data_IF_954714553452
#
_entry.id   IF_954714553452
#
_cell.length_a   1.000
_cell.length_b   1.000
_cell.length_c   1.000
_cell.angle_alpha   90.00
_cell.angle_beta   90.00
_cell.angle_gamma   90.00
#
_symmetry.space_group_name_H-M   'P 1'
#
loop_
_entity.id
_entity.type
_entity.pdbx_description
1 polymer ?
#
# COMPACT_ATOMS: atom_id res chain seq x y z
N UNK A 1 11.02 -25.83 23.33
CA UNK A 1 11.23 -24.91 23.61
C UNK A 1 10.94 -23.74 23.04
N UNK A 2 9.93 -23.78 21.85
CA UNK A 2 9.62 -22.64 20.73
C UNK A 2 8.00 -22.02 21.06
N UNK A 3 7.14 -23.30 21.10
CA UNK A 3 5.79 -23.24 21.03
C UNK A 3 5.24 -22.28 21.93
N UNK A 4 5.62 -22.62 23.43
CA UNK A 4 5.16 -21.75 24.29
C UNK A 4 5.41 -20.80 24.51
N UNK A 5 6.62 -19.79 24.43
CA UNK A 5 6.82 -18.51 24.27
C UNK A 5 6.45 -17.76 23.32
N UNK A 6 6.02 -18.54 22.28
CA UNK A 6 5.18 -17.86 21.32
C UNK A 6 3.33 -17.55 21.56
N UNK A 7 3.23 -18.45 22.36
CA UNK A 7 2.14 -18.58 22.88
C UNK A 7 1.54 -17.31 23.87
N UNK A 8 2.70 -17.54 24.89
CA UNK A 8 2.56 -16.19 26.19
C UNK A 8 2.99 -15.31 25.49
N UNK A 9 3.83 -14.76 24.53
CA UNK A 9 3.94 -13.35 23.69
C UNK A 9 2.87 -13.01 22.76
N UNK A 10 1.57 -13.74 22.49
CA UNK A 10 0.60 -13.59 21.86
C UNK A 10 -0.56 -13.92 22.92
N UNK A 11 -0.27 -13.91 24.28
CA UNK A 11 -1.29 -13.79 25.49
C UNK A 11 -1.09 -12.73 26.06
N UNK A 12 -0.02 -11.97 26.05
CA UNK A 12 -0.33 -10.45 26.36
C UNK A 12 -0.81 -9.28 25.63
N UNK A 13 -1.96 -8.98 26.37
CA UNK A 13 -2.83 -7.94 25.79
C UNK A 13 -1.50 -6.86 25.14
N UNK A 14 -1.25 -6.79 23.63
CA UNK A 14 -1.13 -5.59 23.19
C UNK A 14 -1.22 -4.13 23.33
N UNK A 15 -2.63 -4.53 23.40
CA UNK A 15 -3.94 -3.10 23.22
C UNK A 15 -5.30 -3.76 23.66
N UNK A 16 -5.98 -2.82 24.62
CA UNK A 16 -7.58 -2.84 24.60
C UNK A 16 -8.20 -1.90 24.20
N UNK A 17 -7.38 -1.08 23.67
CA UNK A 17 -8.55 0.49 22.92
C UNK A 17 -7.81 0.71 21.42
N UNK A 18 -8.77 1.17 21.10
CA UNK A 18 -8.58 1.81 19.27
C UNK A 18 -7.16 2.66 19.31
N UNK A 19 -7.34 3.55 20.38
CA UNK A 19 -5.76 4.17 20.17
C UNK A 19 -4.64 3.70 20.22
N UNK A 20 -4.53 3.19 21.26
CA UNK A 20 -3.43 1.98 21.45
C UNK A 20 -3.10 1.01 20.31
N UNK A 21 -4.30 0.84 19.75
CA UNK A 21 -4.52 -0.24 18.45
C UNK A 21 -3.63 0.75 17.19
N UNK A 22 -3.93 1.88 16.97
CA UNK A 22 -3.55 2.90 15.97
C UNK A 22 -1.65 3.09 16.19
N UNK A 23 -1.59 3.41 17.12
CA UNK A 23 -0.29 3.88 17.34
C UNK A 23 0.83 3.28 17.51
N UNK A 24 0.03 1.33 17.69
CA UNK A 24 1.33 0.19 17.68
C UNK A 24 1.33 -0.32 15.89
N UNK A 25 0.00 -0.29 15.31
CA UNK A 25 -0.07 -0.56 13.68
C UNK A 25 0.73 0.43 13.04
N UNK A 26 0.79 2.24 13.54
CA UNK A 26 1.85 3.08 12.76
C UNK A 26 3.40 2.28 12.50
N UNK A 27 3.72 1.83 14.14
CA UNK A 27 4.90 1.34 14.15
C UNK A 27 5.02 0.22 13.64
N UNK A 28 4.39 -0.81 13.16
CA UNK A 28 4.63 -2.14 12.33
C UNK A 28 4.66 -1.04 11.02
N UNK A 29 3.74 -0.58 10.37
CA UNK A 29 3.76 0.07 9.18
C UNK A 29 4.92 0.91 8.76
N UNK A 30 5.93 1.90 9.92
CA UNK A 30 6.86 2.10 9.82
C UNK A 30 7.91 0.95 9.44
N UNK A 31 8.16 -0.11 10.65
CA UNK A 31 8.75 -1.01 10.02
C UNK A 31 8.69 -1.92 8.81
N UNK A 32 7.36 -2.20 8.17
CA UNK A 32 7.23 -2.32 6.94
C UNK A 32 7.59 -2.05 6.14
N UNK A 33 7.09 -0.43 6.08
CA UNK A 33 8.24 0.69 5.09
C UNK A 33 9.53 0.32 5.11
N UNK A 34 10.45 0.57 6.27
CA UNK A 34 11.68 0.61 6.17
C UNK A 34 12.65 -1.16 5.89
N UNK A 35 11.39 -2.32 6.15
CA UNK A 35 11.84 -3.60 5.35
C UNK A 35 11.61 -3.53 3.91
N UNK A 36 10.66 -2.91 3.38
CA UNK A 36 10.82 -2.82 1.63
C UNK A 36 11.50 -1.97 1.33
N UNK A 37 12.04 -0.87 1.85
CA UNK A 37 12.84 0.29 1.15
C UNK A 37 14.33 -1.19 1.40
N UNK A 38 15.12 -1.37 2.27
CA UNK A 38 16.14 -2.28 2.73
C UNK A 38 15.72 -3.58 0.88
N UNK A 39 15.14 -4.18 1.49
CA UNK A 39 14.66 -5.52 0.77
C UNK A 39 15.07 -5.03 -1.12
N UNK A 40 14.78 -3.68 -1.55
CA UNK A 40 14.31 -3.24 -2.69
C UNK A 40 15.74 -2.78 -2.85
N UNK A 41 16.58 -1.95 -1.77
CA UNK A 41 17.99 -2.09 -2.55
C UNK A 41 18.70 -3.59 -2.31
N UNK A 42 18.32 -4.38 -1.60
CA UNK A 42 19.17 -5.54 -1.75
C UNK A 42 18.87 -6.58 -2.80
N UNK A 43 17.87 -6.13 -3.41
CA UNK A 43 17.34 -7.25 -4.55
C UNK A 43 17.80 -6.16 -5.46
N UNK A 44 17.94 -5.00 -6.33
CA UNK A 44 18.47 -4.11 -7.18
C UNK A 44 19.96 -4.59 -6.89
N UNK A 45 20.40 -4.34 -6.34
CA UNK A 45 22.17 -4.23 -6.25
C UNK A 45 22.66 -3.09 -6.11
N UNK A 46 21.68 -1.90 -6.21
CA UNK A 46 22.22 -0.59 -6.05
C UNK A 46 22.99 -0.29 -4.65
N UNK A 47 23.61 -0.57 -4.15
CA UNK A 47 24.72 -0.69 -2.69
C UNK A 47 25.65 0.64 -3.43
N UNK A 48 25.85 1.72 -3.21
CA UNK A 48 27.01 2.38 -3.15
C UNK A 48 28.42 1.24 -2.52
N UNK A 49 29.83 1.36 -2.94
CA UNK A 49 30.45 0.22 -2.37
C UNK A 49 30.74 0.25 -1.21
N UNK A 50 30.37 1.20 -0.03
CA UNK A 50 30.26 1.58 1.39
C UNK A 50 29.58 1.19 2.61
N UNK A 51 28.39 1.00 1.43
CA UNK A 51 27.20 0.20 2.54
C UNK A 51 27.17 -0.99 2.78
N UNK A 52 27.08 -1.45 4.10
CA UNK A 52 27.20 -2.73 4.64
C UNK A 52 25.96 -3.58 4.11
N UNK A 53 26.10 -4.60 3.51
CA UNK A 53 24.92 -5.45 2.64
C UNK A 53 24.44 -5.92 3.69
N UNK A 54 23.02 -5.71 3.57
CA UNK A 54 22.32 -6.45 4.56
C UNK A 54 21.81 -7.81 3.96
N UNK A 55 22.30 -8.12 4.83
CA UNK A 55 21.93 -10.34 4.41
C UNK A 55 20.29 -10.48 3.93
N UNK A 56 20.37 -11.00 3.14
CA UNK A 56 18.97 -11.85 2.50
C UNK A 56 18.13 -12.15 3.92
N UNK A 57 19.05 -13.08 4.54
CA UNK A 57 18.60 -13.76 5.38
C UNK A 57 18.17 -12.95 6.60
N UNK A 58 18.97 -12.02 7.22
CA UNK A 58 18.20 -10.76 7.75
C UNK A 58 17.04 -10.22 7.82
N UNK A 59 17.12 -10.13 6.35
CA UNK A 59 15.77 -8.84 5.65
C UNK A 59 14.53 -10.48 6.26
N UNK A 60 14.99 -11.40 5.88
CA UNK A 60 13.68 -12.31 6.18
C UNK A 60 13.47 -12.80 7.52
N UNK A 61 14.01 -12.53 8.50
CA UNK A 61 13.94 -12.89 10.35
C UNK A 61 13.41 -11.36 10.45
N UNK A 62 14.05 -10.23 9.64
CA UNK A 62 13.05 -8.94 9.99
C UNK A 62 11.49 -9.12 9.41
N UNK A 63 11.39 -9.88 8.62
CA UNK A 63 9.76 -9.59 7.71
C UNK A 63 9.48 -10.47 8.94
N UNK A 64 9.90 -11.80 9.10
CA UNK A 64 8.86 -12.80 9.37
C UNK A 64 8.65 -11.92 11.37
N UNK A 65 9.38 -11.24 12.08
CA UNK A 65 9.25 -10.65 12.91
C UNK A 65 8.00 -9.68 13.03
N UNK A 66 7.96 -8.81 11.84
CA UNK A 66 6.58 -8.43 11.29
C UNK A 66 5.54 -8.73 11.29
N UNK A 67 5.69 -9.70 10.68
CA UNK A 67 4.24 -10.61 10.50
C UNK A 67 3.87 -10.79 11.85
N UNK A 68 4.41 -12.00 12.58
CA UNK A 68 4.02 -12.22 13.94
C UNK A 68 3.45 -10.81 14.82
N UNK A 69 4.18 -9.84 14.77
CA UNK A 69 3.58 -8.44 14.90
C UNK A 69 2.13 -7.98 14.43
N UNK A 70 2.13 -8.29 13.51
CA UNK A 70 0.60 -7.85 12.54
C UNK A 70 -0.28 -9.01 12.71
N UNK A 71 -0.04 -10.53 13.23
CA UNK A 71 -0.60 -11.05 13.32
C UNK A 71 -0.94 -11.10 14.77
N UNK A 72 -0.25 -11.02 16.16
CA UNK A 72 -0.57 -10.16 17.22
C UNK A 72 -1.55 -9.53 17.35
N UNK A 73 -1.15 -8.36 16.21
CA UNK A 73 -2.24 -7.04 16.23
C UNK A 73 -3.79 -7.46 15.73
N UNK A 74 -3.90 -8.14 14.76
CA UNK A 74 -5.16 -8.84 14.42
C UNK A 74 -5.85 -9.58 15.60
N UNK A 75 -5.32 -10.04 16.49
CA UNK A 75 -6.17 -11.44 17.40
C UNK A 75 -6.11 -9.86 18.34
N UNK A 76 -5.71 -9.07 19.30
CA UNK A 76 -5.88 -8.04 20.19
C UNK A 76 -6.87 -7.01 19.50
N UNK A 77 -7.02 -7.12 18.04
CA UNK A 77 -7.92 -6.02 17.20
C UNK A 77 -9.36 -6.32 17.25
N UNK A 78 -9.38 -8.04 16.83
CA UNK A 78 -10.84 -8.75 17.06
C UNK A 78 -11.20 -8.93 18.71
N UNK A 79 -10.52 -8.97 19.61
CA UNK A 79 -11.08 -9.11 20.56
C UNK A 79 -12.00 -7.53 21.20
N UNK A 80 -11.21 -6.39 21.20
CA UNK A 80 -12.08 -5.09 20.91
C UNK A 80 -13.12 -5.51 20.06
N UNK A 81 -13.18 -5.92 18.74
CA UNK A 81 -14.35 -5.99 18.31
C UNK A 81 -15.50 -7.21 19.17
N UNK A 82 -14.86 -8.11 18.89
CA UNK A 82 -16.04 -9.18 20.00
C UNK A 82 -16.56 -8.19 21.17
N UNK A 83 -15.81 -7.31 21.67
CA UNK A 83 -16.60 -6.57 22.55
C UNK A 83 -17.50 -5.43 22.39
N UNK A 84 -17.28 -4.72 21.31
CA UNK A 84 -18.21 -4.11 20.36
C UNK A 84 -19.18 -5.14 19.50
N UNK A 85 -20.93 -4.65 20.22
CA UNK A 85 -21.27 -5.47 19.07
C UNK A 85 -21.51 -5.17 17.81
N UNK A 86 -21.86 -5.74 17.15
CA UNK A 86 -21.78 -6.26 15.57
C UNK A 86 -22.23 -4.70 14.37
N UNK A 87 -23.37 -4.48 14.79
CA UNK A 87 -23.90 -3.08 14.48
C UNK A 87 -22.93 -2.02 14.44
N UNK A 88 -22.44 -1.92 15.87
CA UNK A 88 -21.72 -0.53 16.42
C UNK A 88 -20.15 -1.04 15.50
N UNK A 89 -19.37 -2.09 15.62
CA UNK A 89 -18.03 -2.47 14.67
C UNK A 89 -18.28 -2.17 13.41
N UNK A 90 -19.22 -2.18 12.69
CA UNK A 90 -19.23 -2.52 11.20
C UNK A 90 -19.59 -0.82 11.01
N UNK A 91 -20.22 0.00 11.94
CA UNK A 91 -20.05 1.31 11.75
C UNK A 91 -19.11 2.34 12.39
N UNK A 92 -18.31 1.36 12.74
CA UNK A 92 -16.69 2.38 13.72
C UNK A 92 -15.95 2.87 12.26
N UNK A 93 -15.58 4.02 12.18
CA UNK A 93 -14.99 4.79 11.66
C UNK A 93 -13.45 4.38 11.58
N UNK A 94 -12.88 4.58 12.84
CA UNK A 94 -11.66 4.49 13.60
C UNK A 94 -10.73 3.03 13.07
N UNK A 95 -12.53 2.08 13.52
CA UNK A 95 -11.89 0.75 13.08
C UNK A 95 -12.09 0.40 11.75
N UNK A 96 -12.64 0.82 10.87
CA UNK A 96 -12.46 0.37 9.33
C UNK A 96 -10.75 1.36 8.85
N UNK A 97 -11.20 2.39 9.11
CA UNK A 97 -9.51 2.66 8.81
C UNK A 97 -8.43 2.14 9.39
N UNK A 98 -8.32 1.58 10.35
CA UNK A 98 -7.25 0.60 10.83
C UNK A 98 -6.78 -0.78 10.63
N UNK A 99 -8.48 -1.60 10.12
CA UNK A 99 -8.25 -2.40 9.08
C UNK A 99 -7.81 -2.35 8.35
N UNK A 100 -8.70 -1.45 7.12
CA UNK A 100 -7.72 -1.34 5.76
C UNK A 100 -6.12 -0.64 6.15
N UNK A 101 -5.58 -0.05 7.07
CA UNK A 101 -4.52 0.03 7.05
C UNK A 101 -3.53 -1.36 7.86
N UNK A 102 -4.15 -2.08 8.68
CA UNK A 102 -3.57 -3.52 8.78
C UNK A 102 -3.48 -4.45 7.34
N UNK A 103 -4.68 -4.31 6.71
CA UNK A 103 -4.76 -5.13 5.69
C UNK A 103 -3.51 -4.98 4.48
N UNK A 104 -3.43 -3.56 4.19
CA UNK A 104 -2.28 -3.21 3.16
C UNK A 104 -1.05 -3.71 3.63
N UNK A 105 -0.69 -3.36 5.09
CA UNK A 105 0.59 -3.14 5.68
C UNK A 105 0.87 -4.97 5.69
N UNK A 106 -0.28 -5.80 6.06
CA UNK A 106 -0.03 -7.01 5.85
C UNK A 106 0.31 -7.91 4.67
N UNK A 107 0.03 -7.78 3.37
CA UNK A 107 0.00 -7.63 2.16
C UNK A 107 1.37 -7.13 1.48
N UNK A 108 2.12 -6.03 1.89
CA UNK A 108 3.36 -5.46 1.64
C UNK A 108 4.19 -5.89 2.77
N UNK A 109 4.35 -6.34 4.00
CA UNK A 109 5.22 -7.32 4.50
C UNK A 109 5.66 -8.90 4.07
N UNK A 110 4.22 -9.58 3.74
CA UNK A 110 4.15 -10.46 3.17
C UNK A 110 5.18 -10.94 1.83
N UNK A 111 5.01 -9.89 0.91
CA UNK A 111 5.41 -9.75 -0.40
C UNK A 111 6.55 -8.97 -0.11
N UNK A 112 6.83 -8.20 0.55
CA UNK A 112 8.12 -7.40 0.70
C UNK A 112 9.77 -8.33 -0.16
N UNK A 113 9.82 -9.39 0.23
CA UNK A 113 11.14 -9.59 -0.59
C UNK A 113 10.74 -11.05 -1.99
N UNK A 114 9.49 -10.68 -2.53
CA UNK A 114 8.88 -10.96 -3.52
C UNK A 114 9.64 -10.44 -4.98
N UNK A 115 10.11 -10.87 -6.07
CA UNK A 115 10.75 -10.19 -7.05
C UNK A 115 8.65 -10.60 -8.03
N UNK A 116 8.40 -11.46 -7.97
CA UNK A 116 7.37 -12.02 -8.94
C UNK A 116 5.98 -11.19 -8.52
N UNK A 117 5.06 -10.35 -9.02
CA UNK A 117 4.29 -10.06 -9.13
C UNK A 117 2.78 -10.39 -8.68
N UNK A 118 3.27 -11.67 -9.10
CA UNK A 118 1.79 -12.82 -9.11
C UNK A 118 1.77 -13.13 -7.62
N UNK A 119 2.65 -12.99 -6.82
CA UNK A 119 2.67 -12.98 -5.37
C UNK A 119 1.62 -12.47 -4.46
N UNK A 120 1.21 -11.72 -5.34
CA UNK A 120 -0.29 -9.99 -5.11
C UNK A 120 -1.45 -10.92 -5.35
N UNK A 121 -1.56 -11.97 -6.01
CA UNK A 121 -3.11 -13.24 -6.21
C UNK A 121 -3.28 -13.70 -5.20
N UNK A 122 -2.33 -13.87 -4.10
CA UNK A 122 -2.33 -15.05 -2.96
C UNK A 122 -3.11 -14.27 -2.15
N UNK A 123 -3.33 -12.56 -2.13
CA UNK A 123 -3.96 -11.45 -1.45
C UNK A 123 -5.29 -11.22 -1.32
N UNK A 124 -6.15 -11.85 -2.43
CA UNK A 124 -7.27 -11.61 -2.85
C UNK A 124 -8.22 -11.00 -1.99
N UNK A 125 -8.55 -12.07 -1.02
CA UNK A 125 -9.62 -11.83 0.21
C UNK A 125 -8.96 -10.43 1.07
N UNK A 126 -7.96 -10.31 1.60
CA UNK A 126 -7.21 -8.67 2.00
C UNK A 126 -7.62 -7.70 1.14
N UNK A 127 -7.66 -8.10 -0.19
CA UNK A 127 -8.08 -6.40 -0.80
C UNK A 127 -9.58 -6.52 -0.51
N UNK A 128 -10.39 -7.21 -1.15
CA UNK A 128 -11.67 -7.20 -0.23
C UNK A 128 -11.70 -6.55 0.77
N UNK A 129 -11.16 -6.88 1.64
CA UNK A 129 -11.61 -6.32 3.08
C UNK A 129 -11.19 -4.79 3.39
N UNK A 130 -10.34 -4.47 2.27
CA UNK A 130 -9.21 -2.95 2.19
C UNK A 130 -10.63 -2.29 1.95
N UNK A 131 -11.49 -2.77 0.19
CA UNK A 131 -12.99 -2.16 -0.29
C UNK A 131 -14.02 -2.60 0.80
N UNK A 132 -14.28 -3.06 1.22
CA UNK A 132 -15.57 -3.34 2.49
C UNK A 132 -15.04 -2.58 3.82
N UNK A 133 -13.83 -2.33 3.89
CA UNK A 133 -13.40 -1.65 5.01
C UNK A 133 -14.32 -0.15 4.89
N UNK A 134 -13.41 0.16 2.94
CA UNK A 134 -13.57 1.56 2.85
C UNK A 134 -15.07 1.46 2.58
N UNK A 135 -15.89 0.64 2.22
CA UNK A 135 -17.42 0.72 1.71
C UNK A 135 -18.17 1.44 3.56
N UNK A 136 -17.78 0.58 4.45
CA UNK A 136 -18.61 1.01 5.68
C UNK A 136 -17.90 2.31 6.39
N UNK A 137 -16.60 2.55 6.13
CA UNK A 137 -16.40 4.26 6.98
C UNK A 137 -16.23 4.82 5.93
N UNK A 138 -16.29 5.39 4.61
CA UNK A 138 -16.55 6.27 3.95
C UNK A 138 -17.82 6.99 4.12
N UNK A 139 -18.88 6.33 4.35
CA UNK A 139 -20.28 6.79 4.34
C UNK A 139 -20.13 7.98 6.11
N UNK A 140 -19.53 7.48 6.90
CA UNK A 140 -19.92 8.37 8.49
C UNK A 140 -18.69 9.94 8.20
N UNK A 141 -17.55 9.70 7.32
CA UNK A 141 -16.91 10.20 7.22
C UNK A 141 -17.28 11.65 6.07
N UNK A 142 -18.00 11.47 5.08
CA UNK A 142 -18.82 12.00 4.48
C UNK A 142 -19.69 13.05 5.36
N UNK A 143 -20.86 12.51 6.45
CA UNK A 143 -21.94 13.11 7.59
C UNK A 143 -20.71 13.82 8.13
N UNK A 144 -20.01 13.69 9.00
CA UNK A 144 -19.22 14.32 10.23
C UNK A 144 -18.26 15.62 9.19
N UNK A 145 -18.30 16.00 7.77
CA UNK A 145 -16.86 16.39 7.72
C UNK A 145 -16.65 17.34 6.34
N UNK A 146 -18.62 17.69 6.45
CA UNK A 146 -18.72 18.75 5.05
C UNK A 146 -17.94 20.39 4.96
N UNK A 147 -17.12 20.50 6.01
CA UNK A 147 -16.44 21.73 6.04
C UNK A 147 -14.43 21.58 5.73
N UNK A 148 -14.46 20.42 6.09
CA UNK A 148 -12.46 20.23 5.81
C UNK A 148 -12.34 19.06 4.86
N UNK A 149 -11.32 19.95 3.70
CA UNK A 149 -11.06 19.25 2.53
C UNK A 149 -10.11 18.53 3.08
N UNK A 150 -8.69 18.65 3.83
CA UNK A 150 -7.89 18.18 4.50
C UNK A 150 -8.00 17.58 5.89
N UNK A 151 -7.09 16.34 5.90
CA UNK A 151 -6.90 15.59 7.41
C UNK A 151 -5.63 15.66 7.75
N UNK A 152 -4.88 16.13 8.90
CA UNK A 152 -3.61 15.49 9.01
C UNK A 152 -3.93 13.87 9.56
N UNK A 153 -4.70 12.95 9.77
CA UNK A 153 -4.30 11.60 9.64
C UNK A 153 -4.54 11.17 8.36
N UNK A 154 -3.78 10.06 8.06
CA UNK A 154 -4.36 9.15 7.13
C UNK A 154 -5.52 8.13 7.13
N UNK A 155 -6.31 8.22 6.63
CA UNK A 155 -7.71 7.84 6.88
C UNK A 155 -7.76 6.45 5.26
N UNK A 156 -8.35 6.32 4.61
CA UNK A 156 -8.97 5.11 3.15
C UNK A 156 -7.94 5.50 2.16
N UNK A 157 -7.17 6.70 1.86
CA UNK A 157 -6.93 7.17 0.77
C UNK A 157 -5.45 6.47 0.49
N UNK A 158 -4.76 6.48 1.17
CA UNK A 158 -3.72 5.47 1.33
C UNK A 158 -3.70 4.21 1.25
N UNK A 159 -4.47 3.10 2.02
CA UNK A 159 -4.70 1.72 1.81
C UNK A 159 -5.39 1.73 0.14
N UNK A 160 -6.37 2.63 -0.15
CA UNK A 160 -6.87 2.45 -1.34
C UNK A 160 -5.59 2.87 -2.07
N UNK A 161 -5.13 3.55 -2.63
CA UNK A 161 -4.18 3.79 -3.23
C UNK A 161 -3.26 2.78 -3.36
N UNK A 162 -2.48 2.40 -2.42
CA UNK A 162 -1.34 1.16 -2.33
C UNK A 162 -2.26 -0.22 -2.98
N UNK A 163 -3.24 -0.44 -2.64
CA UNK A 163 -3.96 -1.57 -2.94
C UNK A 163 -4.50 -1.23 -4.52
N UNK A 164 -4.97 -0.59 -5.23
CA UNK A 164 -5.11 -0.47 -6.89
C UNK A 164 -4.16 -0.83 -7.23
N UNK A 165 -2.63 0.06 -6.85
CA UNK A 165 -1.61 -0.17 -7.43
C UNK A 165 -0.72 -1.95 -7.15
N UNK A 166 -1.28 -2.61 -6.49
CA UNK A 166 -0.59 -3.87 -6.79
C UNK A 166 -1.55 -4.90 -6.23
N UNK A 167 -2.91 -5.19 -6.38
CA UNK A 167 -4.20 -5.51 -6.36
C UNK A 167 -4.23 -6.20 -8.17
N UNK A 168 -4.43 -7.05 -9.09
CA UNK A 168 -4.21 -7.16 -10.07
C UNK A 168 -5.69 -7.24 -10.67
N UNK A 169 -6.59 -7.71 -9.64
CA UNK A 169 -8.42 -7.88 -10.25
C UNK A 169 -8.77 -6.67 -10.83
N UNK A 170 -9.26 -6.55 -11.78
CA UNK A 170 -9.77 -5.55 -12.48
C UNK A 170 -11.09 -4.81 -11.59
N UNK A 171 -11.79 -5.88 -10.88
CA UNK A 171 -13.09 -5.34 -10.50
C UNK A 171 -12.97 -4.69 -8.97
N UNK A 172 -11.85 -5.37 -8.16
CA UNK A 172 -11.07 -4.30 -6.87
C UNK A 172 -10.84 -3.22 -7.32
N UNK A 173 -9.54 -3.16 -8.43
CA UNK A 173 -9.19 -2.27 -8.46
C UNK A 173 -9.94 -0.84 -8.66
N UNK A 174 -10.93 -1.07 -9.89
CA UNK A 174 -11.79 -0.23 -9.95
C UNK A 174 -12.75 0.26 -8.90
N UNK A 175 -12.70 -0.81 -7.70
CA UNK A 175 -13.77 -0.20 -6.87
C UNK A 175 -12.84 0.80 -5.64
N UNK A 176 -11.78 0.24 -5.77
CA UNK A 176 -10.58 1.22 -4.97
C UNK A 176 -10.40 2.25 -5.20
N UNK A 177 -10.69 2.46 -6.92
CA UNK A 177 -10.26 3.73 -7.05
C UNK A 177 -11.69 4.34 -7.09
N UNK A 178 -13.06 4.12 -6.98
CA UNK A 178 -14.09 4.33 -7.17
C UNK A 178 -14.24 5.10 -5.39
N UNK A 179 -13.88 4.28 -4.26
CA UNK A 179 -14.01 4.68 -2.85
C UNK A 179 -12.60 6.01 -3.12
N UNK A 180 -11.65 5.95 -3.18
CA UNK A 180 -10.64 7.08 -3.34
C UNK A 180 -11.42 8.29 -4.07
N UNK A 181 -12.28 8.41 -5.06
CA UNK A 181 -13.01 9.76 -4.68
C UNK A 181 -14.15 10.48 -4.00
N UNK A 182 -14.57 9.24 -2.42
CA UNK A 182 -15.07 9.78 -1.69
C UNK A 182 -13.94 10.09 -0.80
N UNK A 183 -12.72 9.93 -0.27
CA UNK A 183 -11.83 10.58 0.61
C UNK A 183 -11.82 11.96 0.74
N UNK A 184 -11.02 12.41 1.01
CA UNK A 184 -10.63 13.55 1.55
C UNK A 184 -9.65 14.17 0.04
N UNK A 185 -9.75 15.30 -0.15
CA UNK A 185 -8.97 16.21 -0.72
C UNK A 185 -7.09 15.76 -0.81
N UNK A 186 -7.07 16.09 0.57
CA UNK A 186 -5.67 15.81 0.82
C UNK A 186 -6.25 15.24 2.46
N UNK A 187 -4.98 14.11 2.55
CA UNK A 187 -4.68 13.34 3.51
C UNK A 187 -3.28 12.98 3.82
N UNK A 188 -2.73 13.78 5.63
CA UNK A 188 -1.61 14.11 5.40
C UNK A 188 -0.78 14.92 4.07
N UNK A 189 0.62 13.97 3.80
CA UNK A 189 0.78 14.42 2.32
C UNK A 189 0.62 13.99 1.42
N UNK A 190 -0.78 13.15 1.24
CA UNK A 190 -1.48 11.91 0.12
C UNK A 190 -2.37 13.05 -0.44
N UNK A 191 -2.80 13.78 -2.07
CA UNK A 191 -3.22 14.33 -2.51
C UNK A 191 -4.49 13.48 -3.27
N UNK A 192 -5.79 13.02 -3.19
CA UNK A 192 -6.35 12.48 -3.60
C UNK A 192 -6.55 12.27 -4.97
N UNK A 193 -6.63 13.90 -5.84
CA UNK A 193 -6.34 13.96 -7.31
C UNK A 193 -5.14 12.97 -7.84
N UNK A 194 -3.92 13.22 -7.33
CA UNK A 194 -2.56 12.96 -7.97
C UNK A 194 -2.96 11.35 -6.98
N UNK A 195 -3.30 10.97 -6.41
CA UNK A 195 -3.29 9.15 -6.15
C UNK A 195 -4.06 8.25 -7.27
N UNK A 196 -5.48 8.90 -7.21
CA UNK A 196 -6.34 8.99 -8.27
C UNK A 196 -5.89 8.34 -9.97
N UNK A 197 -4.66 9.85 -10.31
CA UNK A 197 -4.33 10.10 -11.52
C UNK A 197 -3.63 9.43 -12.03
N UNK A 198 -2.54 8.80 -10.69
CA UNK A 198 -1.43 7.89 -10.62
C UNK A 198 -1.71 6.42 -11.51
N UNK A 199 -2.89 5.99 -9.80
CA UNK A 199 -3.40 4.30 -9.73
C UNK A 199 -4.12 4.54 -11.38
N UNK A 200 -5.11 5.09 -11.92
CA UNK A 200 -5.36 4.82 -13.35
C UNK A 200 -4.51 4.84 -14.09
N UNK A 201 -3.11 5.56 -14.48
CA UNK A 201 -2.34 5.46 -15.16
C UNK A 201 -1.93 4.28 -15.26
N UNK A 202 -1.22 3.72 -13.98
CA UNK A 202 -0.78 2.43 -13.95
C UNK A 202 -1.86 1.50 -14.42
N UNK A 203 -3.43 1.34 -13.63
CA UNK A 203 -4.62 0.22 -14.94
C UNK A 203 -4.24 0.35 -15.89
N UNK A 204 -4.55 1.39 -16.83
CA UNK A 204 -3.86 2.15 -18.12
C UNK A 204 -2.91 1.44 -18.72
N UNK A 205 -1.88 1.07 -18.33
CA UNK A 205 -0.51 0.50 -18.69
C UNK A 205 -0.40 -0.83 -18.79
N UNK A 206 -1.02 -1.31 -17.79
CA UNK A 206 -1.01 -2.78 -17.27
C UNK A 206 -2.05 -3.63 -18.04
N UNK A 207 -3.04 -2.92 -18.19
CA UNK A 207 -4.05 -3.96 -18.60
C UNK A 207 -3.98 -3.42 -20.29
N UNK A 208 -2.53 -2.96 -21.09
CA UNK A 208 -2.40 -2.57 -22.51
C UNK A 208 -3.53 -1.76 -23.33
N UNK A 209 -4.30 -0.85 -22.39
CA UNK A 209 -5.44 0.34 -22.73
C UNK A 209 -4.50 1.47 -23.10
N UNK A 210 -3.50 1.79 -22.82
CA UNK A 210 -2.38 2.59 -22.93
C UNK A 210 -1.01 2.33 -22.85
N UNK A 211 -0.26 2.79 -23.70
CA UNK A 211 1.54 2.80 -24.05
C UNK A 211 2.26 3.83 -23.22
N UNK A 212 3.00 3.53 -23.39
CA UNK A 212 4.37 4.32 -22.72
C UNK A 212 5.13 4.39 -23.76
N UNK A 213 5.35 5.70 -23.82
CA UNK A 213 5.88 5.94 -24.90
C UNK A 213 7.72 6.67 -23.84
N UNK A 214 8.87 6.07 -23.79
CA UNK A 214 10.18 6.98 -23.54
C UNK A 214 10.56 7.56 -24.71
N UNK A 215 11.12 8.76 -23.99
CA UNK A 215 11.81 9.77 -24.22
C UNK A 215 13.28 9.39 -24.74
N UNK A 216 13.59 8.28 -24.26
CA UNK A 216 14.94 7.92 -23.82
C UNK A 216 15.25 6.66 -24.50
N UNK A 217 14.48 6.03 -24.91
CA UNK A 217 14.82 4.36 -25.54
C UNK A 217 13.82 3.89 -26.32
N UNK A 218 13.87 2.81 -27.10
CA UNK A 218 13.28 1.97 -27.85
C UNK A 218 12.55 0.98 -27.22
N UNK A 219 12.37 1.16 -25.49
CA UNK A 219 11.01 0.37 -25.47
C UNK A 219 9.71 1.10 -25.31
N UNK A 220 8.95 0.01 -26.14
CA UNK A 220 7.44 0.11 -26.66
C UNK A 220 6.85 -0.68 -25.38
N UNK A 221 5.97 -0.64 -24.48
CA UNK A 221 5.39 -1.06 -23.94
C UNK A 221 3.98 -1.97 -24.92
N UNK A 222 4.37 -2.57 -26.33
CA UNK A 222 3.55 -2.85 -26.85
C UNK A 222 3.38 -4.22 -26.71
N UNK A 223 1.89 -4.75 -26.23
CA UNK A 223 1.06 -6.16 -26.27
C UNK A 223 1.37 -6.43 -25.39
N UNK A 224 2.26 -6.87 -24.28
CA UNK A 224 2.11 -7.93 -23.26
C UNK A 224 1.88 -6.87 -22.18
N UNK A 225 1.04 -7.96 -20.64
CA UNK A 225 0.37 -7.50 -20.16
C UNK A 225 1.79 -6.97 -18.93
N UNK A 226 1.85 -5.55 -18.44
CA UNK A 226 2.78 -5.16 -17.71
C UNK A 226 2.87 -5.58 -16.13
N UNK A 227 3.38 -5.72 -15.25
CA UNK A 227 3.45 -5.78 -13.96
C UNK A 227 4.60 -5.15 -13.07
N UNK A 228 4.18 -3.98 -12.94
CA UNK A 228 4.94 -2.92 -11.95
C UNK A 228 5.84 -3.24 -10.82
N UNK A 229 6.70 -3.74 -10.88
CA UNK A 229 7.24 -3.72 -9.49
C UNK A 229 7.32 -3.40 -8.45
N UNK A 230 7.16 -1.80 -8.74
CA UNK A 230 6.80 -0.70 -8.03
C UNK A 230 6.65 0.50 -8.22
N UNK A 231 6.14 1.59 -7.77
CA UNK A 231 5.32 2.96 -8.92
C UNK A 231 5.83 3.55 -7.68
N UNK A 232 6.86 4.97 -7.86
CA UNK A 232 7.52 6.01 -7.24
C UNK A 232 6.70 7.41 -7.55
N UNK A 233 5.68 8.04 -6.86
CA UNK A 233 5.25 9.48 -7.17
C UNK A 233 6.10 10.50 -6.44
N UNK A 234 6.53 11.07 -6.89
CA UNK A 234 7.30 12.53 -6.76
C UNK A 234 6.56 13.23 -5.48
N UNK A 235 7.00 14.72 -5.03
CA UNK A 235 6.17 15.14 -5.02
C UNK A 235 5.61 16.05 -6.40
N UNK A 236 4.26 16.95 -5.97
CA UNK A 236 3.88 17.20 -7.12
C UNK A 236 4.24 18.74 -7.01
N UNK A 237 4.19 19.85 -8.45
CA UNK A 237 4.50 21.22 -8.56
C UNK A 237 3.70 21.23 -9.05
N UNK A 238 3.52 22.88 -9.42
CA UNK A 238 3.21 23.45 -10.50
C UNK A 238 3.78 23.88 -11.96
N UNK A 239 3.00 23.52 -12.87
CA UNK A 239 4.02 24.15 -13.87
C UNK A 239 2.99 24.66 -15.07
N UNK A 240 2.97 25.83 -15.75
CA UNK A 240 2.09 26.57 -16.75
C UNK A 240 0.37 26.44 -16.28
N UNK A 241 -0.07 26.77 -14.65
CA UNK A 241 -1.46 26.73 -14.11
C UNK A 241 -1.47 25.18 -13.97
N UNK A 242 -0.95 24.08 -14.42
CA UNK A 242 -1.51 22.85 -14.26
C UNK A 242 -0.39 22.04 -13.03
N UNK A 243 -1.07 21.58 -12.21
CA UNK A 243 -1.04 20.55 -11.45
C UNK A 243 -0.01 19.17 -12.25
N UNK A 244 1.32 19.20 -11.41
CA UNK A 244 2.01 18.10 -12.32
C UNK A 244 2.47 17.04 -11.46
N UNK A 245 2.78 16.24 -11.34
CA UNK A 245 3.74 15.00 -10.96
C UNK A 245 4.38 13.92 -11.44
N UNK A 246 5.67 13.93 -11.03
CA UNK A 246 6.63 13.03 -11.81
C UNK A 246 6.36 11.45 -11.46
N UNK A 247 6.44 10.45 -12.12
CA UNK A 247 6.08 9.32 -12.09
C UNK A 247 7.23 8.08 -12.17
N UNK A 248 8.10 7.83 -11.75
CA UNK A 248 8.72 6.51 -11.82
C UNK A 248 8.37 5.33 -11.35
N UNK A 249 8.43 4.01 -12.61
CA UNK A 249 7.77 2.60 -12.78
C UNK A 249 8.39 1.98 -12.79
N UNK A 250 8.90 0.83 -11.92
CA UNK A 250 10.07 0.07 -11.66
C UNK A 250 9.48 -1.55 -12.21
N UNK A 251 9.88 -1.81 -12.78
CA UNK A 251 9.63 -3.02 -13.81
C UNK A 251 10.87 -4.37 -13.46
N UNK A 252 10.45 -5.53 -12.97
CA UNK A 252 11.69 -6.53 -13.07
C UNK A 252 11.42 -7.33 -13.92
N UNK A 253 12.35 -7.38 -14.91
CA UNK A 253 12.57 -8.94 -15.97
C UNK A 253 13.64 -9.65 -15.71
N UNK A 254 13.40 -10.95 -15.26
CA UNK A 254 14.52 -11.80 -14.81
C UNK A 254 15.24 -11.93 -16.28
N UNK A 255 14.86 -12.50 -17.38
CA UNK A 255 15.42 -12.55 -19.00
C UNK A 255 15.93 -11.80 -19.86
N UNK A 256 16.35 -10.74 -19.49
CA UNK A 256 16.90 -9.30 -20.47
C UNK A 256 18.24 -8.83 -20.12
N UNK A 257 19.05 -9.73 -18.76
CA UNK A 257 20.66 -9.18 -18.90
C UNK A 257 20.39 -7.63 -18.01
N UNK A 258 19.69 -7.26 -18.25
CA UNK A 258 19.05 -5.88 -17.47
C UNK A 258 17.92 -6.03 -16.55
N UNK A 259 18.13 -6.64 -15.42
CA UNK A 259 17.03 -7.38 -14.59
C UNK A 259 15.57 -6.02 -14.25
N UNK A 260 16.39 -4.71 -14.25
CA UNK A 260 15.44 -4.00 -13.91
C UNK A 260 15.56 -2.77 -15.03
N UNK A 261 14.47 -2.26 -15.19
CA UNK A 261 13.88 -1.59 -15.70
C UNK A 261 12.91 -0.14 -15.34
N UNK A 262 13.63 1.17 -15.72
CA UNK A 262 12.84 2.38 -14.98
C UNK A 262 12.02 3.22 -16.34
N UNK A 263 11.12 3.32 -15.95
CA UNK A 263 10.14 4.28 -16.82
C UNK A 263 9.69 5.98 -16.09
N UNK A 264 9.75 6.34 -17.08
CA UNK A 264 9.58 7.79 -15.94
C UNK A 264 8.50 8.78 -16.98
N UNK A 265 7.42 9.48 -16.30
CA UNK A 265 6.55 10.16 -16.99
C UNK A 265 6.35 11.23 -16.24
N UNK A 266 5.65 12.55 -16.58
CA UNK A 266 4.79 13.61 -15.41
C UNK A 266 3.83 13.41 -16.53
N UNK A 267 2.65 13.03 -15.21
CA UNK A 267 1.63 13.37 -15.45
C UNK A 267 0.84 14.56 -14.94
N UNK A 268 0.04 15.51 -15.68
CA UNK A 268 -0.97 16.08 -15.55
C UNK A 268 -2.14 15.51 -14.31
N UNK A 269 -1.77 15.94 -13.44
CA UNK A 269 -3.05 15.97 -12.73
C UNK A 269 -4.14 16.93 -12.76
N UNK A 270 -5.89 16.27 -13.17
CA UNK A 270 -6.67 17.08 -13.01
C UNK A 270 -7.45 17.43 -11.54
N UNK A 271 -7.58 18.75 -11.56
CA UNK A 271 -7.91 19.41 -10.30
C UNK A 271 -9.67 18.96 -10.31
#
# INVERSE_FOLDING_TARGET
>A
MSQSVHAEYLRRQIFDRLEIARDSLHQIMAATRALRVCAFRALVGSSPANTAVTSLESLRHDRDQIVLKLEAWKIAFRRIQGSLGPQLWCSCFPASVLWAHFSIAKVYTETSLGLSQECYADHHETFEEIVEAAKNGLPQMLEETKTASFSFEACFLTPLYLGALKCREPILRNLMLHYMHFTKAKEGLWHRSECIRVATRVMELEQGRSEFISADDDFRSSGAFIHFHDVMAELNYRSEGKTMVDVTYVLYRPCEGRSWRYMKETLVVNE
#
